data_IF_009000630319
#
_entry.id   IF_009000630319
#
_cell.length_a   1.000
_cell.length_b   1.000
_cell.length_c   1.000
_cell.angle_alpha   90.00
_cell.angle_beta   90.00
_cell.angle_gamma   90.00
#
_symmetry.space_group_name_H-M   'P 1'
#
loop_
_entity.id
_entity.type
_entity.pdbx_description
1 polymer ?
#
# COMPACT_ATOMS: atom_id res chain seq x y z
N UNK A 1 -19.00 -14.78 7.18
CA UNK A 1 -17.99 -15.63 7.38
C UNK A 1 -16.76 -14.96 8.30
N UNK A 2 -16.49 -14.96 9.12
CA UNK A 2 -15.28 -14.28 9.92
C UNK A 2 -14.06 -15.36 10.03
N UNK A 3 -12.68 -14.46 9.44
CA UNK A 3 -11.94 -14.74 9.20
C UNK A 3 -10.38 -13.82 9.71
N UNK A 4 -10.09 -14.16 10.69
CA UNK A 4 -8.74 -13.27 11.18
C UNK A 4 -7.55 -13.95 10.50
N UNK A 5 -6.46 -13.43 9.73
CA UNK A 5 -5.17 -13.96 8.99
C UNK A 5 -4.25 -13.06 9.66
N UNK A 6 -3.19 -13.56 10.19
CA UNK A 6 -1.81 -13.07 10.58
C UNK A 6 -1.49 -12.63 9.41
N UNK A 7 -0.59 -11.25 9.31
CA UNK A 7 -0.68 -10.69 8.74
C UNK A 7 1.61 -10.94 9.28
N UNK A 8 2.47 -11.26 8.39
CA UNK A 8 3.91 -11.61 8.37
C UNK A 8 4.45 -10.17 8.07
N UNK A 9 5.46 -9.49 8.62
CA UNK A 9 5.86 -8.53 8.75
C UNK A 9 7.61 -8.64 8.39
N UNK A 10 8.67 -8.25 7.36
CA UNK A 10 9.53 -8.90 7.22
C UNK A 10 10.68 -7.24 6.72
N UNK A 11 11.05 -6.92 7.35
CA UNK A 11 12.19 -5.63 7.57
C UNK A 11 13.08 -5.57 6.45
N UNK A 12 13.73 -4.52 5.94
CA UNK A 12 15.23 -4.39 5.24
C UNK A 12 15.52 -2.80 5.81
N UNK A 13 16.08 -2.94 6.37
CA UNK A 13 16.44 -1.34 6.56
C UNK A 13 17.71 -0.96 5.64
N UNK A 14 17.71 -0.45 4.57
CA UNK A 14 18.73 0.52 3.82
C UNK A 14 19.19 1.96 4.44
N UNK A 15 20.29 2.55 3.71
CA UNK A 15 20.48 3.72 3.49
C UNK A 15 19.77 4.09 2.08
N UNK A 16 18.62 5.53 2.35
CA UNK A 16 19.00 6.35 1.19
C UNK A 16 19.31 5.89 0.03
N UNK A 17 20.68 6.27 -0.34
CA UNK A 17 21.40 5.97 -1.67
C UNK A 17 21.25 4.50 -2.04
N UNK A 18 21.28 3.44 -1.34
CA UNK A 18 21.17 2.24 -1.65
C UNK A 18 18.87 1.81 -2.31
N UNK A 19 18.30 2.32 -1.57
CA UNK A 19 16.74 3.01 -1.91
C UNK A 19 16.76 3.64 -3.26
N UNK A 20 17.61 4.24 -3.57
CA UNK A 20 17.29 4.91 -4.60
C UNK A 20 18.38 4.82 -6.24
N UNK A 21 18.77 3.14 -5.96
CA UNK A 21 19.22 2.41 -6.75
C UNK A 21 17.68 1.51 -7.75
N UNK A 22 16.63 1.36 -6.91
CA UNK A 22 15.39 1.46 -7.41
C UNK A 22 14.86 2.43 -7.82
N UNK A 23 15.17 3.63 -7.85
CA UNK A 23 14.66 4.75 -8.28
C UNK A 23 14.16 5.01 -10.11
N UNK A 24 13.63 4.33 -10.43
CA UNK A 24 13.12 4.90 -12.07
C UNK A 24 11.85 5.72 -12.28
N UNK A 25 11.79 6.92 -11.86
CA UNK A 25 10.86 7.84 -12.06
C UNK A 25 9.98 7.72 -13.49
N UNK A 26 10.54 8.01 -14.73
CA UNK A 26 10.14 8.20 -16.22
C UNK A 26 8.99 6.50 -16.51
N UNK A 27 9.79 5.24 -16.18
CA UNK A 27 9.25 4.30 -16.23
C UNK A 27 7.85 4.18 -15.89
N UNK A 28 8.64 4.25 -14.13
CA UNK A 28 7.32 3.97 -13.03
C UNK A 28 6.14 5.17 -13.08
N UNK A 29 6.15 6.59 -13.81
CA UNK A 29 5.42 7.27 -14.14
C UNK A 29 4.55 6.66 -15.84
N UNK A 30 4.96 6.29 -16.37
CA UNK A 30 4.68 5.28 -17.40
C UNK A 30 3.56 4.54 -16.76
N UNK A 31 3.73 3.38 -15.83
CA UNK A 31 3.00 2.35 -15.19
C UNK A 31 1.55 3.29 -14.54
N UNK A 32 2.07 4.46 -13.80
CA UNK A 32 1.08 5.08 -13.28
C UNK A 32 0.17 5.80 -13.99
N UNK A 33 0.09 6.38 -15.31
CA UNK A 33 -0.32 6.49 -16.43
C UNK A 33 -1.79 5.92 -16.81
N UNK A 34 -1.30 3.95 -16.72
CA UNK A 34 -2.19 3.62 -17.02
C UNK A 34 -3.11 3.02 -15.54
N UNK A 35 -2.83 3.67 -14.83
CA UNK A 35 -4.14 3.03 -13.42
C UNK A 35 -4.74 3.93 -13.11
N UNK A 36 -5.78 3.44 -13.34
CA UNK A 36 -7.24 3.70 -12.90
C UNK A 36 -7.24 5.43 -12.10
N UNK A 37 -6.42 5.15 -11.32
CA UNK A 37 -6.46 6.19 -9.88
C UNK A 37 -5.97 7.29 -10.20
N UNK A 38 -4.45 7.65 -11.79
CA UNK A 38 -3.59 8.41 -11.99
C UNK A 38 -4.32 9.96 -12.19
N UNK A 39 -3.45 11.05 -11.26
CA UNK A 39 -3.74 12.13 -11.22
C UNK A 39 -5.44 12.40 -10.01
N UNK A 40 -6.44 11.81 -9.94
CA UNK A 40 -7.37 11.52 -9.41
C UNK A 40 -7.46 12.42 -7.81
N UNK A 41 -6.53 11.65 -7.15
CA UNK A 41 -5.93 12.15 -5.81
C UNK A 41 -5.19 12.38 -5.37
N UNK A 42 -4.86 13.63 -4.21
CA UNK A 42 -3.70 14.15 -3.53
C UNK A 42 -2.66 12.96 -3.62
N UNK A 43 -2.55 12.01 -3.56
CA UNK A 43 -1.00 10.95 -3.29
C UNK A 43 -0.97 10.47 -4.92
N UNK A 44 -1.39 10.79 -5.52
CA UNK A 44 -1.33 10.18 -6.62
C UNK A 44 -0.68 11.34 -7.88
N UNK A 45 0.32 11.24 -8.52
CA UNK A 45 1.27 11.82 -9.66
C UNK A 45 0.46 12.33 -10.56
N UNK A 46 0.83 13.75 -11.38
CA UNK A 46 2.01 14.52 -11.37
C UNK A 46 1.74 15.32 -9.85
N UNK A 47 2.96 15.39 -9.18
CA UNK A 47 3.46 16.45 -7.71
C UNK A 47 3.65 17.78 -8.51
N UNK A 48 3.13 19.07 -7.92
CA UNK A 48 3.62 20.02 -7.99
C UNK A 48 5.07 20.53 -7.09
N UNK A 49 5.59 19.50 -6.24
CA UNK A 49 6.51 19.64 -5.29
C UNK A 49 7.67 18.65 -6.09
N UNK A 50 9.01 18.96 -5.87
CA UNK A 50 9.95 17.78 -6.60
C UNK A 50 10.13 16.56 -5.53
N UNK A 51 9.91 14.94 -5.86
CA UNK A 51 10.03 13.80 -5.04
C UNK A 51 11.23 13.70 -4.85
N UNK A 52 12.73 13.94 -5.21
CA UNK A 52 13.70 13.73 -4.70
C UNK A 52 13.77 15.02 -3.52
N UNK A 53 13.85 16.14 -3.24
CA UNK A 53 13.59 17.11 -2.25
C UNK A 53 12.85 16.68 -1.16
N UNK A 54 11.45 16.18 -1.96
CA UNK A 54 11.06 15.52 -0.47
C UNK A 54 11.95 14.45 0.53
N UNK A 55 12.46 13.98 -0.43
CA UNK A 55 13.27 12.85 0.40
C UNK A 55 14.77 13.28 0.54
N UNK A 56 15.06 14.46 0.94
CA UNK A 56 16.20 14.72 0.95
C UNK A 56 16.38 14.92 2.51
N UNK A 57 15.50 15.12 3.25
CA UNK A 57 15.44 14.93 4.99
C UNK A 57 16.10 13.67 5.48
N UNK A 58 15.72 12.89 4.56
CA UNK A 58 16.19 11.67 5.56
C UNK A 58 17.28 10.71 5.06
N UNK A 59 17.88 10.02 5.90
CA UNK A 59 19.11 9.19 5.59
C UNK A 59 19.10 7.79 5.24
N UNK A 60 17.85 6.88 6.10
CA UNK A 60 17.92 5.72 5.81
C UNK A 60 16.51 5.25 5.35
N UNK A 61 15.68 4.20 4.86
CA UNK A 61 14.57 3.79 4.31
C UNK A 61 14.62 2.05 5.51
N UNK A 62 13.26 1.80 5.96
CA UNK A 62 13.38 0.49 6.65
C UNK A 62 11.87 0.41 5.06
N UNK A 63 12.41 -1.04 4.74
CA UNK A 63 11.81 -1.07 3.96
C UNK A 63 10.59 -2.58 4.31
N UNK A 64 9.35 -2.28 4.70
CA UNK A 64 8.16 -2.78 5.15
C UNK A 64 7.38 -4.23 4.21
N UNK A 65 7.77 -5.36 4.16
CA UNK A 65 7.07 -6.03 3.10
C UNK A 65 5.99 -6.93 4.19
N UNK A 66 5.06 -6.60 3.96
CA UNK A 66 3.99 -7.78 4.22
C UNK A 66 3.52 -8.49 3.51
N UNK A 67 3.15 -9.69 4.19
CA UNK A 67 2.93 -10.94 3.75
C UNK A 67 1.67 -11.45 3.67
N UNK A 68 0.56 -12.13 3.55
CA UNK A 68 -0.65 -13.07 3.56
C UNK A 68 -0.50 -14.25 3.16
N UNK A 69 -0.41 -15.47 3.50
CA UNK A 69 -0.59 -16.88 3.08
C UNK A 69 -2.10 -16.53 2.40
N UNK A 70 -2.55 -17.02 1.51
CA UNK A 70 -3.72 -17.15 1.15
C UNK A 70 -4.26 -18.50 0.69
N UNK A 71 -3.46 -19.37 1.81
CA UNK A 71 -3.94 -20.93 1.31
C UNK A 71 -5.53 -21.32 2.21
N UNK A 72 -5.96 -20.66 3.23
CA UNK A 72 -7.09 -20.57 4.20
C UNK A 72 -8.25 -19.74 3.28
N UNK A 73 -7.79 -18.79 2.79
CA UNK A 73 -8.82 -18.08 1.81
C UNK A 73 -8.95 -18.47 0.66
N UNK A 74 -8.10 -19.71 0.01
CA UNK A 74 -8.48 -20.71 -1.32
C UNK A 74 -9.38 -21.66 -0.86
N UNK A 75 -8.90 -22.46 0.41
CA UNK A 75 -9.83 -23.34 0.78
C UNK A 75 -10.82 -22.85 1.40
N UNK A 76 -11.30 -21.85 1.11
CA UNK A 76 -12.83 -21.51 1.32
C UNK A 76 -13.63 -20.49 1.04
N UNK A 77 -12.94 -20.49 -0.72
CA UNK A 77 -13.31 -19.48 -1.63
C UNK A 77 -14.77 -19.25 -2.15
N UNK A 78 -15.30 -20.53 -1.88
CA UNK A 78 -16.57 -20.53 -2.48
C UNK A 78 -17.59 -20.27 -1.27
N UNK A 79 -16.90 -20.20 0.00
CA UNK A 79 -17.60 -19.85 0.74
C UNK A 79 -18.42 -18.35 1.48
N UNK A 80 -16.96 -17.61 0.21
CA UNK A 80 -17.22 -15.73 0.72
C UNK A 80 -18.68 -15.24 -0.41
N UNK A 81 -19.31 -14.38 0.44
CA UNK A 81 -20.30 -13.33 -0.53
C UNK A 81 -19.53 -12.04 -0.92
N UNK A 82 -19.93 -11.85 -2.08
CA UNK A 82 -18.80 -10.29 -2.41
C UNK A 82 -19.62 -9.42 -1.49
N UNK A 83 -20.76 -9.38 -0.89
CA UNK A 83 -21.47 -8.64 0.01
C UNK A 83 -20.40 -8.26 1.55
N UNK A 84 -19.84 -9.39 1.97
CA UNK A 84 -18.73 -9.42 2.49
C UNK A 84 -17.65 -8.91 2.95
N UNK A 85 -17.64 -8.28 1.27
CA UNK A 85 -15.90 -7.58 1.52
C UNK A 85 -16.13 -6.32 0.59
N UNK A 86 -17.02 -5.49 1.59
CA UNK A 86 -17.11 -4.30 0.96
C UNK A 86 -16.14 -3.63 1.54
N UNK A 87 -15.55 -2.64 0.60
CA UNK A 87 -14.33 -1.51 0.66
C UNK A 87 -14.76 -0.51 -0.12
N UNK A 88 -14.43 0.36 -0.11
CA UNK A 88 -14.52 1.69 -0.60
C UNK A 88 -13.88 1.32 -2.06
N UNK A 89 -12.81 0.49 -2.59
CA UNK A 89 -12.44 0.60 -3.71
C UNK A 89 -12.86 -0.44 -4.71
N UNK A 90 -14.29 -1.07 -3.65
CA UNK A 90 -15.07 -2.40 -4.33
C UNK A 90 -16.16 -1.51 -4.94
N UNK A 91 -16.50 -0.56 -3.83
CA UNK A 91 -17.39 0.68 -4.73
C UNK A 91 -17.01 1.21 -5.86
N UNK A 92 -15.89 1.78 -5.88
CA UNK A 92 -15.59 2.71 -7.04
C UNK A 92 -15.05 1.59 -8.21
N UNK A 93 -14.63 0.04 -7.91
CA UNK A 93 -14.19 -0.91 -9.37
C UNK A 93 -16.00 -1.28 -9.58
N UNK A 94 -16.26 -1.24 -9.17
CA UNK A 94 -18.16 -1.98 -9.38
C UNK A 94 -18.98 -1.23 -9.82
N UNK A 95 -18.96 0.28 -9.30
CA UNK A 95 -19.67 0.96 -10.22
C UNK A 95 -19.27 1.62 -11.46
N UNK A 96 -17.97 1.37 -11.70
CA UNK A 96 -17.86 1.35 -13.06
C UNK A 96 -17.67 0.21 -14.14
N UNK A 97 -18.27 -0.73 -13.61
CA UNK A 97 -18.67 -2.15 -14.58
C UNK A 97 -20.06 -2.72 -14.07
N UNK A 98 -21.18 -1.78 -13.99
CA UNK A 98 -22.36 -2.61 -13.54
C UNK A 98 -23.00 -3.75 -14.19
N UNK A 99 -22.33 -3.95 -15.55
CA UNK A 99 -22.79 -5.27 -16.01
C UNK A 99 -21.99 -6.62 -15.92
N UNK A 100 -20.83 -6.29 -15.33
CA UNK A 100 -19.70 -7.38 -15.85
C UNK A 100 -19.87 -8.82 -14.32
N UNK A 101 -19.35 -9.29 -14.42
CA UNK A 101 -19.35 -10.81 -13.31
C UNK A 101 -18.24 -10.06 -13.36
N UNK A 102 -18.54 -9.77 -11.37
CA UNK A 102 -16.58 -9.85 -10.74
C UNK A 102 -16.46 -10.77 -10.20
N UNK A 103 -15.11 -11.44 -10.90
CA UNK A 103 -14.51 -12.70 -10.16
C UNK A 103 -13.97 -12.30 -8.86
N UNK A 104 -14.90 -13.04 -7.80
CA UNK A 104 -14.33 -13.12 -6.44
C UNK A 104 -12.81 -13.04 -5.74
N UNK A 105 -12.27 -13.58 -6.99
CA UNK A 105 -10.63 -13.55 -6.59
C UNK A 105 -9.90 -12.00 -6.29
N UNK A 106 -10.33 -10.99 -7.72
CA UNK A 106 -9.86 -10.08 -7.79
C UNK A 106 -10.78 -9.35 -5.85
N UNK A 107 -12.19 -9.45 -5.93
CA UNK A 107 -12.54 -8.46 -4.72
C UNK A 107 -11.97 -8.80 -3.68
N UNK A 108 -11.21 -10.28 -2.84
CA UNK A 108 -10.44 -10.53 -1.98
C UNK A 108 -9.40 -10.09 -2.34
N UNK A 109 -8.72 -9.89 -3.34
CA UNK A 109 -7.34 -9.57 -3.50
C UNK A 109 -7.32 -8.44 -3.24
N UNK A 110 -8.06 -7.27 -3.93
CA UNK A 110 -8.31 -6.06 -3.39
C UNK A 110 -8.84 -5.37 -2.20
N UNK A 111 -9.87 -6.12 -1.32
CA UNK A 111 -10.24 -5.83 0.18
C UNK A 111 -8.92 -6.12 0.65
N UNK A 112 -8.31 -7.26 0.96
CA UNK A 112 -7.14 -8.28 1.81
C UNK A 112 -6.04 -6.49 1.81
N UNK A 113 -5.73 -5.83 0.15
CA UNK A 113 -5.02 -5.25 -0.14
C UNK A 113 -5.10 -3.63 0.98
N UNK A 114 -5.81 -3.26 0.90
CA UNK A 114 -6.66 -1.95 0.75
C UNK A 114 -7.02 -2.16 2.82
N UNK A 115 -7.32 -3.18 3.31
CA UNK A 115 -7.57 -3.41 4.80
C UNK A 115 -5.90 -3.35 5.27
N UNK A 116 -4.62 -3.77 4.19
CA UNK A 116 -3.74 -3.94 5.28
C UNK A 116 -2.54 -2.44 5.02
N UNK A 117 -3.43 -1.91 3.80
CA UNK A 117 -3.06 -0.57 3.58
C UNK A 117 -3.47 0.25 4.28
N UNK A 118 -4.45 0.26 4.88
CA UNK A 118 -5.09 1.27 5.24
C UNK A 118 -4.68 1.49 6.76
N UNK A 119 -4.61 0.16 7.43
CA UNK A 119 -3.66 -0.32 8.98
C UNK A 119 -2.54 0.25 8.57
N UNK A 120 -1.35 -0.41 7.89
CA UNK A 120 -0.44 0.12 7.59
C UNK A 120 0.29 1.64 7.42
N UNK A 121 -0.59 2.43 6.92
CA UNK A 121 -0.65 3.68 7.02
C UNK A 121 -1.09 4.38 8.06
N UNK A 122 -1.89 3.85 8.91
CA UNK A 122 -2.34 4.36 10.38
C UNK A 122 -1.01 4.08 11.61
N UNK A 123 -0.64 3.21 11.34
CA UNK A 123 0.71 2.60 12.09
C UNK A 123 1.70 3.38 11.52
N UNK A 124 1.82 3.78 10.18
CA UNK A 124 3.24 4.97 9.85
C UNK A 124 3.03 6.06 10.22
N UNK A 125 1.63 6.47 10.45
CA UNK A 125 1.61 7.78 11.10
C UNK A 125 1.40 7.85 12.55
N UNK A 126 1.10 7.17 13.28
CA UNK A 126 1.35 6.90 14.39
C UNK A 126 3.50 6.77 14.75
N UNK A 127 4.40 6.19 14.10
CA UNK A 127 5.37 5.92 14.14
C UNK A 127 5.51 7.21 13.80
N UNK A 128 5.54 8.05 13.27
CA UNK A 128 5.66 9.53 12.67
C UNK A 128 5.59 10.59 13.72
N UNK A 129 4.27 10.00 14.36
CA UNK A 129 4.39 11.00 16.03
C UNK A 129 5.27 10.87 17.03
N UNK A 130 5.91 9.81 17.11
CA UNK A 130 6.70 9.23 18.23
C UNK A 130 8.49 8.87 17.48
N UNK A 131 8.67 9.56 16.24
CA UNK A 131 9.88 9.46 16.17
C UNK A 131 10.22 10.77 14.64
N UNK A 132 10.53 11.73 15.98
CA UNK A 132 10.60 12.56 14.79
C UNK A 132 11.93 12.72 13.33
N UNK A 133 11.56 13.39 12.65
CA UNK A 133 12.42 13.26 11.01
C UNK A 133 12.22 12.26 10.57
N UNK A 134 11.18 11.44 11.15
CA UNK A 134 10.43 10.30 10.01
C UNK A 134 8.94 10.54 8.82
N UNK A 135 8.87 9.88 7.95
CA UNK A 135 8.15 9.89 7.11
C UNK A 135 7.54 8.26 6.89
N UNK A 136 6.51 8.04 6.83
CA UNK A 136 5.46 6.67 6.02
C UNK A 136 5.55 7.13 4.71
N UNK A 137 5.24 5.98 3.75
CA UNK A 137 5.31 5.77 2.68
C UNK A 137 4.64 4.33 2.21
N UNK A 138 3.10 4.56 2.90
CA UNK A 138 2.75 3.31 2.96
C UNK A 138 1.97 2.86 1.22
N UNK A 139 1.73 1.14 1.02
CA UNK A 139 1.62 1.08 -0.60
C UNK A 139 0.19 1.91 -1.10
N UNK A 140 0.21 2.86 -2.68
CA UNK A 140 -0.94 2.42 -3.45
C UNK A 140 -1.66 3.74 -2.92
N UNK A 141 -2.80 4.15 -3.70
CA UNK A 141 -3.68 5.54 -3.65
C UNK A 141 -3.78 5.27 -2.35
N UNK A 142 -3.60 7.11 -1.37
CA UNK A 142 -5.20 7.62 -0.34
C UNK A 142 -6.68 7.12 -0.56
N UNK A 143 -7.03 6.78 0.69
CA UNK A 143 -8.22 6.22 0.87
C UNK A 143 -8.60 7.20 2.00
N UNK A 144 -8.54 7.94 2.28
CA UNK A 144 -8.59 9.15 3.80
C UNK A 144 -10.12 9.05 3.58
N UNK A 145 -10.81 10.09 2.24
CA UNK A 145 -11.70 10.30 1.97
C UNK A 145 -12.48 9.69 1.21
N UNK A 146 -13.96 9.71 1.47
CA UNK A 146 -15.23 9.01 0.10
C UNK A 146 -14.78 9.67 -1.24
N UNK A 147 -14.73 10.93 -0.69
CA UNK A 147 -14.76 11.68 -2.49
C UNK A 147 -14.03 12.60 -2.36
N UNK A 148 -12.32 12.26 -3.19
CA UNK A 148 -11.61 13.25 -2.83
C UNK A 148 -11.62 14.26 -4.22
N UNK A 149 -11.26 15.46 -3.36
CA UNK A 149 -11.58 16.84 -4.02
C UNK A 149 -10.61 17.84 -5.00
N UNK A 150 -9.52 16.48 -5.44
CA UNK A 150 -8.62 17.02 -6.42
C UNK A 150 -8.85 17.32 -7.49
N UNK A 151 -9.95 17.20 -7.95
CA UNK A 151 -10.64 16.43 -9.32
C UNK A 151 -11.55 17.81 -9.30
N UNK A 152 -12.21 18.75 -8.41
CA UNK A 152 -12.62 19.77 -8.30
C UNK A 152 -11.77 20.92 -8.32
N UNK A 153 -10.74 20.91 -7.97
CA UNK A 153 -9.51 21.72 -7.71
C UNK A 153 -9.22 22.57 -6.37
N UNK A 154 -10.18 21.62 -5.52
CA UNK A 154 -10.38 22.00 -3.97
C UNK A 154 -9.44 21.33 -2.84
N UNK A 155 -8.93 22.00 -2.09
CA UNK A 155 -7.61 21.32 -1.06
C UNK A 155 -8.36 20.28 -0.27
N UNK A 156 -7.17 19.36 -0.17
CA UNK A 156 -7.06 18.23 0.52
C UNK A 156 -7.94 18.44 1.67
N UNK A 157 -8.81 17.76 2.41
CA UNK A 157 -9.26 17.62 3.54
C UNK A 157 -8.81 17.32 4.33
N UNK A 158 -8.03 15.94 4.22
CA UNK A 158 -7.08 15.62 5.27
C UNK A 158 -5.57 15.39 5.08
N UNK A 159 -4.84 16.69 5.06
CA UNK A 159 -3.40 17.32 4.44
C UNK A 159 -2.37 16.12 5.61
N UNK A 160 -2.81 16.75 6.65
CA UNK A 160 -2.08 15.88 7.85
C UNK A 160 -1.72 14.72 7.81
N UNK A 161 -2.54 13.96 7.46
CA UNK A 161 -2.49 12.69 7.05
C UNK A 161 -2.44 11.54 5.46
N UNK A 162 -1.99 12.90 4.62
CA UNK A 162 -2.05 12.63 3.36
C UNK A 162 -0.47 12.28 3.30
N UNK A 163 -0.09 10.62 2.59
CA UNK A 163 1.19 9.91 2.49
C UNK A 163 0.77 9.52 0.90
N UNK A 164 2.12 9.43 0.52
CA UNK A 164 2.77 9.23 -0.94
C UNK A 164 3.04 7.91 -0.98
N UNK A 165 2.94 6.71 -1.73
CA UNK A 165 3.68 5.52 -2.24
C UNK A 165 4.72 5.56 -2.51
N UNK A 166 5.92 4.31 -2.38
CA UNK A 166 7.25 4.48 -3.28
C UNK A 166 6.92 4.55 -4.94
N UNK A 167 5.78 4.15 -5.67
CA UNK A 167 5.66 4.10 -6.82
C UNK A 167 5.08 5.48 -6.74
N UNK A 168 4.68 6.38 -6.49
CA UNK A 168 4.08 7.77 -6.75
C UNK A 168 5.13 8.84 -6.71
N UNK A 169 6.01 8.53 -5.61
CA UNK A 169 7.57 8.89 -5.51
C UNK A 169 8.61 8.69 -6.65
N UNK A 170 8.33 7.58 -7.60
CA UNK A 170 9.04 7.19 -8.55
C UNK A 170 9.73 6.04 -8.28
N UNK A 171 9.75 5.16 -7.16
CA UNK A 171 10.18 4.32 -7.05
C UNK A 171 9.32 2.49 -7.83
N UNK A 172 11.11 1.95 -8.72
CA UNK A 172 10.19 0.72 -9.08
C UNK A 172 9.91 -0.48 -7.89
N UNK A 173 8.94 -0.56 -7.52
CA UNK A 173 8.87 -1.64 -5.99
C UNK A 173 8.91 -3.34 -6.28
N UNK A 174 9.12 -3.47 -7.94
CA UNK A 174 9.33 -4.75 -8.57
C UNK A 174 10.91 -5.12 -8.26
N UNK A 175 11.46 -4.16 -8.03
CA UNK A 175 13.07 -4.29 -8.34
C UNK A 175 13.27 -4.23 -6.43
N UNK A 176 12.57 -3.72 -6.00
CA UNK A 176 12.81 -3.70 -4.66
C UNK A 176 12.49 -5.08 -4.05
N UNK A 177 11.21 -6.16 -4.46
CA UNK A 177 10.70 -7.07 -3.77
C UNK A 177 12.07 -7.94 -4.84
N UNK A 178 12.61 -7.75 -5.75
CA UNK A 178 13.44 -9.19 -6.02
C UNK A 178 14.69 -8.37 -5.46
N UNK A 179 15.65 -7.65 -5.49
CA UNK A 179 16.89 -7.01 -4.76
C UNK A 179 16.93 -7.32 -3.35
N UNK A 180 15.91 -7.00 -2.72
CA UNK A 180 16.47 -7.08 -0.87
C UNK A 180 15.63 -7.94 -0.40
N UNK A 181 14.40 -8.87 -1.24
CA UNK A 181 13.12 -9.64 -0.52
C UNK A 181 13.50 -11.31 -1.17
N UNK A 182 14.18 -11.35 -2.52
CA UNK A 182 14.01 -12.24 -3.47
C UNK A 182 13.06 -12.88 -3.87
N UNK A 183 11.75 -12.09 -4.15
CA UNK A 183 10.69 -12.05 -4.04
C UNK A 183 10.38 -11.58 -5.79
N UNK A 184 9.52 -12.43 -6.75
CA UNK A 184 9.17 -12.07 -7.63
C UNK A 184 8.13 -11.80 -7.88
N UNK A 185 7.49 -10.45 -8.02
CA UNK A 185 5.53 -10.01 -8.59
C UNK A 185 4.96 -11.21 -9.52
N UNK A 186 4.30 -11.76 -9.09
CA UNK A 186 3.52 -13.16 -9.78
C UNK A 186 2.34 -12.78 -9.97
N UNK A 187 1.66 -12.37 -10.99
CA UNK A 187 0.54 -12.03 -11.64
C UNK A 187 -0.39 -13.23 -12.55
N UNK A 188 -1.28 -13.99 -11.30
CA UNK A 188 -2.21 -15.26 -12.21
C UNK A 188 -3.53 -14.68 -12.41
N UNK A 189 -3.50 -14.32 -13.85
CA UNK A 189 -5.12 -13.75 -13.82
C UNK A 189 -6.13 -14.53 -13.60
N UNK A 190 -6.94 -14.25 -12.49
CA UNK A 190 -8.22 -15.18 -12.33
C UNK A 190 -8.05 -16.25 -11.51
N UNK A 191 -6.50 -16.10 -11.00
CA UNK A 191 -6.01 -16.85 -9.63
C UNK A 191 -5.56 -16.16 -8.21
N UNK A 192 -5.73 -16.38 -7.16
CA UNK A 192 -5.24 -15.83 -5.78
C UNK A 192 -3.93 -16.29 -6.30
N UNK A 193 -2.91 -15.24 -5.94
CA UNK A 193 -1.57 -15.38 -5.62
C UNK A 193 -1.02 -16.39 -4.39
N UNK A 194 -0.52 -16.98 -4.20
CA UNK A 194 0.46 -17.67 -3.14
C UNK A 194 0.72 -16.95 -1.85
N UNK A 195 0.16 -16.09 -1.97
CA UNK A 195 0.50 -15.04 -0.49
C UNK A 195 0.30 -13.79 -1.42
N UNK A 196 -0.79 -12.67 -0.56
CA UNK A 196 -0.57 -11.34 -0.67
C UNK A 196 0.01 -10.45 -0.21
N UNK A 197 1.32 -9.66 -1.13
CA UNK A 197 2.32 -8.67 -0.84
C UNK A 197 1.73 -7.49 -0.58
N UNK A 198 2.67 -6.77 0.08
CA UNK A 198 2.95 -5.32 -0.09
C UNK A 198 3.98 -4.77 0.61
N UNK A 199 4.33 -3.53 -0.10
CA UNK A 199 5.69 -3.15 0.01
C UNK A 199 5.37 -1.62 0.57
N UNK A 200 5.79 -1.17 1.90
CA UNK A 200 5.98 0.11 2.61
C UNK A 200 7.33 0.66 2.55
N UNK A 201 7.55 1.75 3.39
CA UNK A 201 8.72 2.42 3.71
C UNK A 201 8.29 3.06 4.77
N UNK A 202 9.60 3.07 5.66
CA UNK A 202 9.91 4.26 6.75
C UNK A 202 11.03 4.93 6.23
N UNK A 203 11.01 6.53 5.99
CA UNK A 203 12.15 6.96 5.55
C UNK A 203 12.61 8.09 6.99
N UNK A 204 13.60 7.81 7.62
CA UNK A 204 13.81 8.44 8.69
C UNK A 204 15.69 9.33 8.37
N UNK A 205 15.61 10.10 9.37
CA UNK A 205 16.84 10.37 9.32
C UNK A 205 17.86 10.02 10.02
N UNK A 206 17.80 9.62 11.37
CA UNK A 206 18.93 8.67 11.93
C UNK A 206 18.56 7.08 11.80
N UNK A 207 19.30 6.07 12.13
CA UNK A 207 19.04 4.92 11.74
C UNK A 207 18.11 4.25 12.83
N UNK A 208 17.05 3.18 13.17
CA UNK A 208 16.43 3.17 13.92
C UNK A 208 16.67 1.39 13.97
N UNK A 209 16.53 1.14 15.16
CA UNK A 209 16.63 -0.55 15.31
C UNK A 209 14.85 -0.69 14.84
N UNK A 210 15.66 -1.99 14.18
CA UNK A 210 14.53 -2.80 13.51
C UNK A 210 13.19 -3.34 14.64
N UNK A 211 13.48 -3.82 15.73
CA UNK A 211 13.25 -4.50 16.60
C UNK A 211 12.05 -3.12 17.19
N UNK A 212 12.37 -1.86 17.13
CA UNK A 212 11.45 -0.80 17.64
C UNK A 212 10.24 -0.60 16.48
N UNK A 213 10.99 -0.36 15.26
CA UNK A 213 9.70 -0.60 14.30
C UNK A 213 8.94 -1.31 13.99
N UNK A 214 9.32 -3.25 14.22
CA UNK A 214 8.63 -4.20 14.21
C UNK A 214 7.33 -4.03 15.66
N UNK A 215 7.51 -3.49 16.57
CA UNK A 215 7.18 -3.44 18.22
C UNK A 215 5.58 -2.76 17.60
N UNK A 216 6.60 -1.34 16.59
CA UNK A 216 5.01 -0.75 16.22
C UNK A 216 4.16 -1.03 15.05
N UNK A 217 4.66 -1.59 14.56
CA UNK A 217 3.93 -2.79 13.42
C UNK A 217 3.26 -3.86 14.21
N UNK A 218 3.02 -4.00 15.61
CA UNK A 218 2.48 -5.36 15.98
C UNK A 218 0.88 -4.78 15.82
N UNK A 219 0.38 -5.83 15.50
CA UNK A 219 -1.32 -5.91 15.64
C UNK A 219 -2.21 -5.88 14.18
N UNK A 220 -1.00 -5.84 13.36
CA UNK A 220 -1.87 -5.81 11.62
C UNK A 220 -2.13 -6.87 11.55
N UNK A 221 -3.81 -7.32 11.32
CA UNK A 221 -3.94 -7.95 10.47
C UNK A 221 -4.64 -8.17 9.61
N UNK A 222 -5.34 -9.22 9.07
CA UNK A 222 -6.50 -9.10 8.03
C UNK A 222 -7.62 -9.75 8.47
N UNK A 223 -8.47 -9.06 8.85
CA UNK A 223 -10.18 -9.07 9.11
C UNK A 223 -10.77 -9.34 7.64
N UNK A 224 -11.25 -10.65 7.91
CA UNK A 224 -12.24 -10.00 6.54
C UNK A 224 -13.73 -10.69 7.26
N UNK A 225 -14.33 -10.08 7.02
CA UNK A 225 -16.31 -9.92 7.47
C UNK A 225 -15.85 -9.39 9.00
N UNK A 226 -16.17 -8.24 9.27
CA UNK A 226 -17.06 -7.55 10.30
C UNK A 226 -17.58 -6.55 9.53
N UNK A 227 -19.01 -7.21 9.50
CA UNK A 227 -20.01 -5.76 9.75
C UNK A 227 -20.14 -5.20 11.33
N UNK A 228 -19.34 -4.34 10.70
CA UNK A 228 -19.83 -3.01 11.76
C UNK A 228 -20.82 -2.16 10.76
#
# INVERSE_FOLDING_TARGET
MKMKLTVKVRLKQLTKETLFEAYKREEVLGYCKRCGNYGKNYSCPEFEFDTIRYLEPFNYATIIMTEIDTKSIKAQINKFDIDDLRSDVYNNYVKNKPDKIVDINNVISMYAFNNIKNQMTDKLIQIEKDIDNSVGLPPGSCTRCSTCLKQQGKSCIYPETLRYSLEALGFMVSDIYKKWFDLELGWTKGELPVAFNSCSALMTKEKISEDVILDKLNGIVLNINDKE
#
